data_IF_368292685581
#
_entry.id   IF_368292685581
#
_cell.length_a   1.000
_cell.length_b   1.000
_cell.length_c   1.000
_cell.angle_alpha   90.00
_cell.angle_beta   90.00
_cell.angle_gamma   90.00
#
_symmetry.space_group_name_H-M   'P 1'
#
loop_
_entity.id
_entity.type
_entity.pdbx_description
1 polymer ?
#
# COMPACT_ATOMS: atom_id res chain seq x y z
N UNK A 1 -25.49 -22.74 -3.49
CA UNK A 1 -24.58 -22.68 -4.04
C UNK A 1 -23.82 -21.36 -3.45
N UNK A 2 -22.96 -21.70 -2.21
CA UNK A 2 -22.47 -20.15 -1.82
C UNK A 2 -21.09 -20.14 -2.68
N UNK A 3 -20.95 -18.77 -3.47
CA UNK A 3 -19.64 -18.31 -3.70
C UNK A 3 -18.66 -17.65 -2.82
N UNK A 4 -18.18 -18.33 -2.30
CA UNK A 4 -16.30 -17.53 -1.24
C UNK A 4 -16.42 -16.87 -1.63
N UNK A 5 -16.50 -15.65 -0.65
CA UNK A 5 -16.73 -14.53 -0.99
C UNK A 5 -14.93 -14.34 -1.08
N UNK A 6 -13.66 -14.25 -1.91
CA UNK A 6 -12.56 -14.04 -2.29
C UNK A 6 -11.74 -12.42 -1.50
N UNK A 7 -11.59 -12.16 -0.64
CA UNK A 7 -11.04 -11.22 -0.04
C UNK A 7 -10.03 -10.47 -0.65
N UNK A 8 -10.01 -9.79 -1.19
CA UNK A 8 -9.15 -8.58 -1.91
C UNK A 8 -8.20 -8.04 -0.76
N UNK A 9 -6.97 -8.71 -0.65
CA UNK A 9 -5.89 -7.52 -0.07
C UNK A 9 -5.12 -6.86 -0.72
N UNK A 10 -5.59 -5.42 -0.84
CA UNK A 10 -4.93 -4.34 -1.16
C UNK A 10 -3.86 -3.49 -0.15
N UNK A 11 -3.06 -2.71 -0.64
CA UNK A 11 -2.10 -2.04 0.33
C UNK A 11 -2.57 -0.56 0.77
N UNK A 12 -3.98 0.26 0.77
CA UNK A 12 -4.27 1.12 0.80
C UNK A 12 -5.16 0.63 2.59
N UNK A 13 -4.96 -0.31 3.20
CA UNK A 13 -5.02 -0.98 4.74
C UNK A 13 -3.87 -0.74 5.35
N UNK A 14 -2.55 -0.05 5.08
CA UNK A 14 -1.21 -0.02 5.84
C UNK A 14 -2.10 0.76 7.15
N UNK A 15 -2.77 1.44 7.53
CA UNK A 15 -3.44 1.91 8.23
C UNK A 15 -4.11 1.13 9.57
N UNK A 16 -4.80 0.67 9.30
CA UNK A 16 -5.34 -0.58 9.93
C UNK A 16 -5.01 -1.99 10.37
N UNK A 17 -4.22 -2.77 9.37
CA UNK A 17 -4.28 -4.14 8.75
C UNK A 17 -3.79 -4.95 9.58
N UNK A 18 -2.74 -4.74 10.83
CA UNK A 18 -2.12 -5.89 11.92
C UNK A 18 -2.51 -6.22 12.61
N UNK A 19 -3.59 -6.01 13.08
CA UNK A 19 -4.86 -6.54 14.11
C UNK A 19 -5.83 -7.15 13.27
N UNK A 20 -5.55 -8.26 12.66
CA UNK A 20 -6.58 -9.10 12.22
C UNK A 20 -6.56 -10.25 13.23
N UNK A 21 -7.27 -10.11 14.67
CA UNK A 21 -8.61 -10.89 14.97
C UNK A 21 -9.35 -10.34 15.51
N UNK A 22 -10.33 -11.00 14.19
CA UNK A 22 -11.64 -11.12 13.81
C UNK A 22 -12.57 -12.51 13.37
N UNK A 23 -13.11 -13.19 14.43
CA UNK A 23 -14.49 -13.88 14.44
C UNK A 23 -14.52 -14.72 12.69
N UNK A 24 -13.72 -15.92 13.30
CA UNK A 24 -14.31 -17.76 12.95
C UNK A 24 -15.61 -17.24 12.18
N UNK A 25 -15.84 -18.07 10.88
CA UNK A 25 -16.54 -19.01 10.37
C UNK A 25 -15.66 -20.12 10.48
N UNK A 26 -15.91 -21.05 10.80
CA UNK A 26 -15.04 -22.46 10.42
C UNK A 26 -15.13 -23.44 9.65
N UNK A 27 -14.33 -22.32 8.49
CA UNK A 27 -14.39 -23.62 7.22
C UNK A 27 -13.23 -24.91 8.16
N UNK A 28 -13.81 -26.12 8.47
CA UNK A 28 -13.09 -27.04 8.66
C UNK A 28 -12.03 -27.01 7.90
N UNK A 29 -10.50 -27.82 8.18
CA UNK A 29 -9.38 -28.00 7.83
C UNK A 29 -9.95 -28.78 6.41
N UNK A 30 -9.60 -27.64 5.20
CA UNK A 30 -9.52 -28.02 4.11
C UNK A 30 -8.15 -28.43 3.94
N UNK A 31 -7.95 -29.90 3.20
CA UNK A 31 -6.48 -30.33 2.96
C UNK A 31 -5.88 -28.87 2.95
N UNK A 32 -4.18 -28.98 2.92
CA UNK A 32 -3.07 -27.86 3.01
C UNK A 32 -2.38 -27.38 1.30
N UNK A 33 -3.42 -27.79 0.43
CA UNK A 33 -3.42 -27.72 -1.09
C UNK A 33 -4.22 -26.54 -1.44
N UNK A 34 -4.88 -25.74 -0.62
CA UNK A 34 -5.80 -24.58 -0.90
C UNK A 34 -5.07 -23.64 0.18
N UNK A 35 -4.10 -22.77 0.08
CA UNK A 35 -3.70 -21.57 0.63
C UNK A 35 -3.94 -20.50 0.02
N UNK A 36 -5.34 -19.80 0.31
CA UNK A 36 -5.73 -18.70 -0.69
C UNK A 36 -5.32 -17.47 -1.03
N UNK A 37 -4.53 -17.21 0.43
CA UNK A 37 -4.23 -16.19 0.53
C UNK A 37 -2.36 -16.05 0.69
N UNK A 38 -1.97 -14.90 0.17
CA UNK A 38 -0.57 -14.79 0.44
C UNK A 38 0.10 -13.45 1.27
N UNK A 39 1.05 -14.04 1.83
CA UNK A 39 2.05 -12.83 2.96
C UNK A 39 2.60 -12.35 2.09
N UNK A 40 3.79 -11.47 2.33
CA UNK A 40 5.20 -11.30 2.34
C UNK A 40 5.87 -12.16 3.56
N UNK A 41 6.96 -12.31 3.03
CA UNK A 41 8.06 -12.97 3.80
C UNK A 41 9.30 -11.58 3.74
N UNK A 42 10.20 -12.46 4.79
CA UNK A 42 9.66 -12.89 6.09
C UNK A 42 8.90 -11.73 6.90
N UNK A 43 8.87 -10.78 6.41
CA UNK A 43 7.92 -9.76 7.46
C UNK A 43 6.58 -9.60 6.97
N UNK A 44 5.41 -10.20 7.45
CA UNK A 44 4.05 -9.83 7.36
C UNK A 44 3.61 -8.50 7.01
N UNK A 45 4.35 -7.57 7.51
CA UNK A 45 4.09 -6.53 7.01
C UNK A 45 4.19 -5.68 6.05
N UNK A 46 5.37 -5.71 5.49
CA UNK A 46 6.24 -4.99 4.50
C UNK A 46 5.67 -5.91 3.14
N UNK A 47 4.49 -5.04 3.37
CA UNK A 47 3.66 -4.79 1.86
C UNK A 47 4.71 -4.04 0.45
N UNK A 48 5.23 -3.06 0.70
CA UNK A 48 6.82 -2.37 0.18
C UNK A 48 7.80 -2.32 0.13
N UNK A 49 8.36 -3.08 -0.52
CA UNK A 49 10.50 -2.69 -0.76
C UNK A 49 10.50 -1.20 -1.09
N UNK A 50 11.63 -0.60 -0.41
CA UNK A 50 12.17 0.48 -1.16
C UNK A 50 13.33 -0.24 -1.87
N UNK A 51 13.67 0.51 -3.01
CA UNK A 51 14.61 0.48 -3.73
C UNK A 51 15.38 1.76 -4.54
N UNK A 52 16.68 1.77 -3.73
CA UNK A 52 17.57 3.13 -3.98
C UNK A 52 18.07 3.19 -5.54
N UNK A 53 17.31 3.87 -6.23
CA UNK A 53 17.60 3.77 -7.78
C UNK A 53 19.27 3.47 -8.08
N UNK A 54 19.71 2.45 -9.11
CA UNK A 54 21.15 2.31 -9.44
C UNK A 54 21.40 3.69 -10.09
N UNK A 55 22.81 4.41 -9.52
CA UNK A 55 23.83 4.92 -10.62
C UNK A 55 24.18 4.60 -12.09
N UNK A 56 24.02 3.66 -12.21
CA UNK A 56 24.89 3.11 -13.29
C UNK A 56 24.38 1.53 -13.13
N UNK A 57 23.54 1.07 -14.74
CA UNK A 57 23.16 -0.59 -15.17
C UNK A 57 21.93 -0.95 -14.11
N UNK A 58 22.18 -1.90 -13.87
CA UNK A 58 20.57 -2.62 -13.17
C UNK A 58 20.68 -3.18 -11.57
N UNK A 59 19.96 -3.00 -10.93
CA UNK A 59 19.78 -3.54 -9.76
C UNK A 59 18.90 -4.23 -9.53
N UNK A 60 19.53 -5.66 -9.01
CA UNK A 60 18.43 -6.75 -8.58
C UNK A 60 18.45 -6.53 -6.96
N UNK A 61 16.60 -6.78 -6.64
CA UNK A 61 15.78 -7.37 -5.72
C UNK A 61 15.20 -7.71 -5.54
N UNK A 62 15.28 -8.90 -4.78
CA UNK A 62 14.51 -9.89 -4.35
C UNK A 62 12.90 -9.79 -3.27
N UNK A 63 12.28 -10.29 -4.02
CA UNK A 63 10.16 -10.43 -3.12
C UNK A 63 10.30 -11.97 -2.71
N UNK A 64 9.86 -11.80 -1.53
CA UNK A 64 9.35 -13.25 -1.18
C UNK A 64 8.07 -13.24 -0.61
N UNK A 65 7.36 -14.35 -0.97
CA UNK A 65 5.60 -14.72 -1.02
C UNK A 65 5.75 -16.09 0.24
N UNK A 66 4.89 -15.60 1.00
CA UNK A 66 4.14 -17.17 2.01
C UNK A 66 2.97 -17.37 2.01
N UNK A 67 2.60 -18.36 2.20
CA UNK A 67 0.85 -18.65 2.43
C UNK A 67 0.93 -17.59 3.72
N UNK A 68 -0.22 -17.48 3.63
CA UNK A 68 -1.14 -17.45 4.74
C UNK A 68 -2.45 -18.59 5.50
N UNK A 69 -2.69 -18.35 6.36
CA UNK A 69 -3.85 -19.36 6.39
C UNK A 69 -5.14 -18.51 6.77
N UNK A 70 -6.40 -19.33 7.41
CA UNK A 70 -7.20 -18.32 7.18
C UNK A 70 -7.68 -17.32 8.14
N UNK A 71 -6.83 -17.03 8.88
CA UNK A 71 -6.72 -15.76 10.41
C UNK A 71 -5.51 -15.02 9.82
N UNK A 72 -4.83 -15.67 8.39
CA UNK A 72 -4.05 -14.51 7.73
C UNK A 72 -2.74 -13.86 8.35
N UNK A 73 -2.22 -15.20 9.62
CA UNK A 73 -1.04 -15.68 9.80
C UNK A 73 -0.39 -16.35 8.69
N UNK A 74 1.17 -16.14 9.26
CA UNK A 74 2.10 -16.52 8.00
C UNK A 74 2.14 -18.49 8.42
N UNK A 75 1.98 -18.47 7.18
CA UNK A 75 1.98 -20.35 7.03
C UNK A 75 2.67 -20.54 5.92
N UNK A 76 4.39 -21.09 6.10
CA UNK A 76 4.56 -21.61 4.54
C UNK A 76 4.57 -22.49 3.53
N UNK A 77 5.15 -22.66 2.27
CA UNK A 77 4.36 -23.59 1.25
C UNK A 77 5.10 -24.86 2.20
N UNK A 78 4.22 -26.11 2.30
CA UNK A 78 4.53 -27.70 2.54
C UNK A 78 5.49 -28.16 1.79
N UNK A 79 4.90 -28.12 0.44
CA UNK A 79 5.77 -28.48 -0.89
C UNK A 79 6.46 -27.20 -1.54
N UNK A 80 7.48 -27.58 -2.64
CA UNK A 80 8.03 -26.66 -3.13
C UNK A 80 7.26 -26.48 -4.42
N UNK A 81 6.66 -27.45 -4.86
CA UNK A 81 5.57 -27.11 -6.09
C UNK A 81 4.91 -26.26 -5.62
N UNK A 82 4.16 -25.52 -4.74
CA UNK A 82 3.08 -24.61 -4.45
C UNK A 82 3.44 -23.66 -4.75
N UNK A 83 5.20 -23.50 -3.91
CA UNK A 83 5.56 -22.42 -4.19
C UNK A 83 6.35 -21.97 -5.76
N UNK A 84 7.01 -23.14 -6.53
CA UNK A 84 6.66 -23.13 -7.98
C UNK A 84 5.85 -22.83 -8.56
N UNK A 85 4.72 -22.80 -7.97
CA UNK A 85 3.07 -22.54 -8.95
C UNK A 85 3.16 -21.00 -8.86
N UNK A 86 4.08 -20.54 -7.73
CA UNK A 86 2.94 -18.62 -7.47
C UNK A 86 3.64 -18.07 -8.95
N UNK A 87 2.59 -17.19 -9.97
CA UNK A 87 3.20 -16.59 -10.65
C UNK A 87 3.09 -15.45 -10.50
N UNK A 88 4.09 -14.46 -10.93
CA UNK A 88 4.23 -13.14 -10.96
C UNK A 88 4.07 -12.56 -12.47
N UNK A 89 3.20 -11.49 -11.83
CA UNK A 89 2.98 -10.05 -13.01
C UNK A 89 3.40 -8.47 -12.64
N UNK A 90 3.86 -8.01 -13.67
CA UNK A 90 4.08 -6.34 -13.25
C UNK A 90 2.67 -5.60 -13.41
N UNK A 91 2.36 -4.67 -12.63
CA UNK A 91 0.88 -4.17 -13.00
C UNK A 91 1.32 -2.85 -14.34
N UNK A 92 0.49 -2.57 -15.07
CA UNK A 92 1.35 -2.07 -16.27
C UNK A 92 1.28 -0.58 -15.44
N UNK A 93 0.58 -0.18 -14.80
CA UNK A 93 0.22 1.32 -13.98
C UNK A 93 1.74 2.07 -12.93
N UNK A 94 2.07 0.77 -13.21
CA UNK A 94 3.88 0.99 -12.76
C UNK A 94 5.00 1.96 -13.12
N UNK A 95 5.50 3.04 -12.43
CA UNK A 95 5.75 4.37 -12.75
C UNK A 95 7.29 3.90 -13.55
N UNK A 96 8.07 3.02 -13.28
CA UNK A 96 9.47 2.16 -13.85
C UNK A 96 9.37 0.74 -14.60
N UNK A 97 10.36 1.17 -15.31
CA UNK A 97 11.08 -0.39 -15.92
C UNK A 97 11.00 -1.39 -14.93
N UNK A 98 10.59 -2.41 -14.76
CA UNK A 98 10.67 -3.50 -13.57
C UNK A 98 10.82 -4.55 -14.74
N UNK A 99 12.06 -5.59 -14.73
CA UNK A 99 11.78 -6.97 -15.69
C UNK A 99 12.37 -7.97 -14.41
N UNK A 100 10.83 -9.00 -14.40
CA UNK A 100 10.93 -10.21 -14.01
C UNK A 100 12.39 -11.03 -14.04
N UNK A 101 13.01 -11.30 -13.31
CA UNK A 101 14.22 -12.50 -13.50
C UNK A 101 14.13 -13.34 -13.57
N UNK A 102 14.82 -14.34 -12.40
CA UNK A 102 15.03 -15.73 -11.80
C UNK A 102 13.95 -15.55 -10.54
N UNK A 103 12.92 -17.20 -10.94
CA UNK A 103 12.10 -17.28 -9.46
C UNK A 103 12.52 -18.72 -9.42
N UNK A 104 12.52 -18.74 -8.25
CA UNK A 104 12.47 -19.79 -7.42
C UNK A 104 12.08 -20.47 -5.70
N UNK A 105 12.39 -21.67 -5.81
CA UNK A 105 11.40 -22.06 -4.53
C UNK A 105 12.72 -22.29 -3.01
N UNK A 106 12.86 -21.42 -2.43
CA UNK A 106 13.79 -21.66 -1.11
C UNK A 106 13.42 -22.43 0.22
N UNK A 107 13.96 -23.68 0.49
CA UNK A 107 13.76 -24.43 2.15
C UNK A 107 13.67 -23.21 2.77
N UNK A 108 12.62 -22.66 3.56
CA UNK A 108 12.80 -22.30 5.32
C UNK A 108 12.79 -22.57 6.03
N UNK A 109 12.85 -22.59 7.33
CA UNK A 109 11.65 -22.68 8.48
C UNK A 109 10.73 -22.86 8.60
N UNK A 110 9.82 -24.40 8.68
CA UNK A 110 9.00 -24.95 8.53
C UNK A 110 8.42 -25.04 7.13
N UNK A 111 8.80 -24.87 5.95
CA UNK A 111 8.67 -25.07 4.77
C UNK A 111 8.83 -24.23 3.42
N UNK A 112 8.53 -23.49 2.68
CA UNK A 112 8.67 -23.44 1.29
C UNK A 112 8.11 -21.78 1.20
N UNK A 113 9.02 -21.07 0.16
CA UNK A 113 8.70 -20.10 0.45
C UNK A 113 9.24 -19.17 -1.45
N UNK A 114 7.81 -18.82 -2.03
CA UNK A 114 8.56 -18.05 -3.70
C UNK A 114 9.37 -16.74 -3.46
N UNK A 115 10.07 -17.06 -4.07
CA UNK A 115 11.21 -16.03 -4.43
C UNK A 115 11.28 -15.57 -5.63
N UNK A 116 11.17 -14.84 -6.07
CA UNK A 116 10.82 -13.35 -7.36
C UNK A 116 12.52 -12.99 -7.46
N UNK A 117 13.08 -12.64 -8.14
CA UNK A 117 14.20 -11.61 -8.39
C UNK A 117 13.62 -10.69 -9.20
N UNK A 118 13.81 -9.65 -9.57
CA UNK A 118 13.64 -8.14 -9.85
C UNK A 118 14.53 -7.37 -10.35
N UNK A 119 14.90 -7.07 -11.84
CA UNK A 119 15.74 -6.11 -12.11
C UNK A 119 15.00 -4.85 -12.00
N UNK A 120 15.83 -3.85 -11.68
CA UNK A 120 15.77 -2.63 -11.06
C UNK A 120 16.34 -1.75 -12.22
N UNK A 121 15.82 -1.09 -13.33
CA UNK A 121 16.89 -0.01 -13.83
C UNK A 121 16.94 1.19 -13.50
N UNK A 122 18.44 1.74 -14.20
CA UNK A 122 18.76 2.84 -14.19
C UNK A 122 18.03 4.12 -14.80
N UNK A 123 16.64 4.17 -15.43
CA UNK A 123 15.79 4.79 -15.47
C UNK A 123 15.70 6.20 -14.79
N UNK A 124 15.22 7.65 -15.23
CA UNK A 124 14.88 8.64 -14.61
C UNK A 124 13.68 8.84 -14.02
N UNK A 125 12.70 7.47 -13.74
CA UNK A 125 11.55 7.29 -13.08
C UNK A 125 11.97 6.61 -11.72
N UNK A 126 10.82 7.36 -10.64
CA UNK A 126 11.24 7.34 -9.37
C UNK A 126 9.56 6.94 -8.93
N UNK A 127 9.03 5.94 -7.93
CA UNK A 127 7.79 6.39 -7.34
C UNK A 127 7.29 4.65 -7.29
N UNK A 128 6.17 4.36 -7.38
CA UNK A 128 5.72 2.70 -7.06
C UNK A 128 5.27 2.16 -7.93
N UNK A 129 6.35 0.93 -8.29
CA UNK A 129 5.81 0.02 -9.21
C UNK A 129 5.02 -0.88 -8.08
N UNK A 130 4.41 -2.06 -9.38
CA UNK A 130 3.54 -2.85 -8.84
C UNK A 130 3.92 -4.45 -9.05
N UNK A 131 4.50 -5.21 -8.07
CA UNK A 131 4.71 -6.43 -8.79
C UNK A 131 3.24 -7.51 -7.88
N UNK A 132 2.43 -8.14 -8.82
CA UNK A 132 1.48 -8.99 -8.27
C UNK A 132 2.03 -10.44 -8.45
N UNK A 133 1.65 -11.36 -6.59
CA UNK A 133 2.02 -12.53 -7.06
C UNK A 133 0.84 -13.63 -7.24
N UNK A 134 0.45 -14.41 -8.21
CA UNK A 134 -1.28 -15.37 -7.81
C UNK A 134 -0.65 -16.61 -7.81
N UNK A 135 -1.06 -17.31 -6.91
CA UNK A 135 -1.26 -18.49 -6.83
C UNK A 135 -2.96 -19.04 -7.72
N UNK A 136 -2.33 -20.65 -7.58
CA UNK A 136 -3.74 -21.34 -8.84
C UNK A 136 -5.03 -21.11 -8.48
N UNK A 137 -5.34 -20.79 -7.17
CA UNK A 137 -6.50 -21.17 -6.63
C UNK A 137 -6.97 -18.85 -6.90
N UNK A 138 -6.17 -18.54 -7.37
CA UNK A 138 -6.51 -16.98 -7.57
C UNK A 138 -6.26 -16.18 -6.84
N UNK A 139 -5.98 -16.23 -5.45
CA UNK A 139 -4.92 -15.60 -4.32
C UNK A 139 -4.03 -14.52 -4.79
N UNK A 140 -4.37 -13.75 -4.50
CA UNK A 140 -3.10 -12.87 -4.94
C UNK A 140 -2.61 -11.54 -3.52
N UNK A 141 -1.05 -11.25 -4.40
CA UNK A 141 -0.95 -9.91 -2.94
C UNK A 141 -0.33 -9.46 -4.07
N UNK A 142 -0.33 -7.75 -3.73
CA UNK A 142 -0.13 -7.05 -4.81
C UNK A 142 1.52 -6.04 -3.46
N UNK A 143 2.61 -6.22 -4.12
CA UNK A 143 3.74 -6.10 -3.75
C UNK A 143 4.18 -4.42 -4.44
N UNK A 144 4.72 -3.72 -3.61
CA UNK A 144 5.05 -2.55 -4.04
C UNK A 144 6.62 -2.44 -3.97
N UNK A 145 7.42 -2.50 -5.31
CA UNK A 145 8.49 -1.87 -5.45
C UNK A 145 8.83 -0.25 -5.64
N UNK A 146 9.28 -0.43 -4.45
CA UNK A 146 9.17 1.69 -4.48
C UNK A 146 10.50 2.24 -4.58
N UNK A 147 10.27 2.27 -5.71
CA UNK A 147 11.86 3.01 -6.53
C UNK A 147 12.28 4.59 -5.91
N UNK A 148 13.21 4.43 -5.15
CA UNK A 148 13.21 5.64 -4.11
C UNK A 148 14.60 6.37 -5.01
N UNK A 149 14.40 7.59 -4.85
CA UNK A 149 15.64 8.62 -5.61
C UNK A 149 16.95 8.39 -4.88
N UNK A 150 17.81 8.71 -5.60
CA UNK A 150 19.17 9.01 -5.52
C UNK A 150 19.66 10.17 -3.90
N UNK A 151 18.80 11.22 -4.63
CA UNK A 151 18.72 12.59 -3.88
C UNK A 151 17.65 13.24 -3.67
N UNK A 152 17.03 13.67 -2.81
CA UNK A 152 15.76 14.41 -2.87
C UNK A 152 15.79 15.26 -4.19
N UNK A 153 14.30 15.16 -4.00
CA UNK A 153 13.09 16.00 -5.26
C UNK A 153 12.62 16.83 -4.73
N UNK A 154 12.49 17.76 -5.91
CA UNK A 154 11.94 19.10 -5.58
C UNK A 154 10.41 18.80 -5.02
N UNK A 155 9.46 19.81 -4.39
CA UNK A 155 8.46 20.22 -3.94
C UNK A 155 7.94 19.61 -5.26
N UNK A 156 6.07 19.33 -4.70
CA UNK A 156 5.08 18.71 -5.53
C UNK A 156 4.55 20.04 -5.12
N UNK A 157 3.93 21.08 -6.12
CA UNK A 157 3.23 22.23 -6.20
C UNK A 157 1.75 21.97 -6.42
N UNK A 158 1.00 22.92 -6.22
CA UNK A 158 -0.18 23.32 -6.43
C UNK A 158 -0.96 21.17 -6.24
N UNK A 159 -1.10 21.18 -4.60
CA UNK A 159 -1.67 19.99 -4.38
C UNK A 159 -2.72 20.39 -3.60
N UNK A 160 -4.22 19.78 -4.01
CA UNK A 160 -5.36 20.32 -2.89
C UNK A 160 -4.96 19.23 -2.07
N UNK A 161 -5.60 19.15 -0.76
CA UNK A 161 -5.86 18.30 0.47
C UNK A 161 -6.77 18.55 1.44
N UNK A 162 -7.64 17.36 1.64
CA UNK A 162 -9.22 17.58 2.32
C UNK A 162 -9.14 16.51 3.20
N UNK A 163 -9.34 16.69 4.46
CA UNK A 163 -9.63 15.91 5.45
C UNK A 163 -10.97 15.36 5.45
N UNK A 164 -11.74 14.39 6.13
CA UNK A 164 -13.13 13.91 5.95
C UNK A 164 -13.62 13.37 7.34
N UNK A 165 -14.23 13.82 8.00
CA UNK A 165 -14.82 12.83 8.97
C UNK A 165 -15.98 11.55 8.63
N UNK A 166 -15.45 9.76 8.67
CA UNK A 166 -16.72 9.27 8.13
C UNK A 166 -17.29 9.02 6.81
N UNK A 167 -17.44 10.23 5.70
CA UNK A 167 -18.27 10.16 4.61
C UNK A 167 -17.35 11.58 3.80
N UNK A 168 -16.78 10.97 2.34
CA UNK A 168 -16.34 12.01 1.72
C UNK A 168 -17.53 12.99 1.43
N UNK A 169 -18.10 13.53 1.68
CA UNK A 169 -19.17 14.72 1.16
C UNK A 169 -18.84 16.31 1.92
N UNK A 170 -19.49 17.42 1.83
CA UNK A 170 -19.19 18.92 2.31
C UNK A 170 -19.56 18.98 3.45
N UNK A 171 -20.99 18.00 4.12
CA UNK A 171 -21.21 18.31 5.26
C UNK A 171 -20.04 17.43 6.42
N UNK A 172 -19.50 16.65 5.81
CA UNK A 172 -18.04 16.00 6.77
C UNK A 172 -16.85 16.53 6.66
N UNK A 173 -16.72 17.62 5.46
CA UNK A 173 -15.90 18.34 5.39
C UNK A 173 -14.67 18.84 6.62
N UNK A 174 -13.84 17.92 7.24
CA UNK A 174 -13.26 18.93 8.38
C UNK A 174 -12.21 19.54 7.99
N UNK A 175 -11.51 20.16 6.93
CA UNK A 175 -10.50 20.84 6.55
C UNK A 175 -10.27 20.53 4.71
N UNK A 176 -9.98 21.96 4.11
CA UNK A 176 -9.71 21.81 2.73
C UNK A 176 -8.49 22.95 2.50
N UNK A 177 -7.33 22.42 2.07
CA UNK A 177 -6.60 23.55 1.29
C UNK A 177 -6.03 23.46 -0.43
N UNK A 178 -6.32 24.14 -0.81
CA UNK A 178 -5.60 24.25 -2.11
C UNK A 178 -4.07 24.94 -2.40
N UNK A 179 -3.82 24.14 -3.79
CA UNK A 179 -2.33 25.07 -3.84
C UNK A 179 -1.37 25.41 -2.85
N UNK A 180 -1.12 24.06 -2.69
CA UNK A 180 -0.29 23.19 -1.07
C UNK A 180 1.31 23.31 -2.22
N UNK A 181 2.21 23.24 -1.29
CA UNK A 181 3.49 23.03 -1.90
C UNK A 181 4.16 21.98 -0.78
N UNK A 182 4.51 21.02 -1.55
CA UNK A 182 4.86 19.15 -0.56
C UNK A 182 6.29 19.13 -0.66
N UNK A 183 6.82 19.14 0.74
CA UNK A 183 8.00 18.26 0.46
C UNK A 183 8.56 17.17 1.45
N UNK A 184 8.89 16.77 0.58
CA UNK A 184 9.54 15.04 0.53
C UNK A 184 9.68 14.57 2.09
N UNK A 185 9.75 15.85 3.59
CA UNK A 185 10.24 16.05 4.28
C UNK A 185 9.53 16.45 5.82
N UNK A 186 8.30 16.21 4.86
CA UNK A 186 6.90 17.05 5.68
C UNK A 186 7.24 15.96 6.78
N UNK A 187 7.12 14.31 6.53
CA UNK A 187 7.06 13.71 7.38
C UNK A 187 8.21 12.73 7.01
N UNK A 188 9.30 12.47 8.09
CA UNK A 188 10.51 12.05 8.03
C UNK A 188 10.06 10.36 7.76
N UNK A 189 10.99 9.74 6.45
CA UNK A 189 11.16 8.47 6.36
C UNK A 189 12.39 8.58 5.36
N UNK A 190 12.65 7.51 5.02
CA UNK A 190 13.71 7.29 3.77
C UNK A 190 13.13 7.52 2.28
N UNK A 191 12.36 8.11 2.46
CA UNK A 191 11.72 8.47 0.72
C UNK A 191 11.90 9.73 0.34
N UNK A 192 12.38 9.78 -0.69
CA UNK A 192 13.29 10.90 -1.39
C UNK A 192 12.59 11.64 -2.23
N UNK A 193 11.22 11.94 -2.21
CA UNK A 193 10.07 12.42 -2.99
C UNK A 193 8.85 12.83 -1.99
N UNK A 194 8.05 14.06 -2.40
CA UNK A 194 7.13 14.26 -1.95
C UNK A 194 6.13 12.92 -2.58
N UNK A 195 5.28 12.40 -0.87
CA UNK A 195 4.56 11.63 -1.04
C UNK A 195 3.12 12.18 -0.61
N UNK A 196 1.90 10.85 -0.86
CA UNK A 196 0.61 11.50 -0.07
C UNK A 196 1.10 11.35 0.94
N UNK A 197 1.63 10.73 2.11
CA UNK A 197 1.50 10.51 3.65
C UNK A 197 2.13 11.98 4.30
N UNK A 198 3.15 12.73 3.18
CA UNK A 198 3.47 13.71 3.54
C UNK A 198 2.47 15.20 3.68
N UNK A 199 1.37 15.10 3.00
CA UNK A 199 0.35 15.81 2.63
C UNK A 199 -0.28 15.75 4.72
N UNK A 200 -0.27 14.52 5.01
CA UNK A 200 -0.86 14.26 6.57
C UNK A 200 -0.31 15.47 7.76
N UNK A 201 0.65 15.65 7.31
CA UNK A 201 1.51 17.20 8.38
C UNK A 201 0.34 17.94 7.81
N UNK A 202 0.06 18.78 6.68
CA UNK A 202 -0.31 19.89 6.20
C UNK A 202 -1.51 20.26 6.95
N UNK A 203 -1.79 21.44 7.63
CA UNK A 203 -3.18 22.38 7.99
C UNK A 203 -3.41 20.81 9.41
N UNK A 204 -3.04 20.21 9.99
CA UNK A 204 -2.93 19.06 11.22
C UNK A 204 -1.55 19.73 12.16
N UNK A 205 -2.11 19.81 13.54
CA UNK A 205 -1.50 20.46 14.83
C UNK A 205 -0.23 19.23 15.55
N UNK A 206 -1.03 17.77 15.27
CA UNK A 206 0.02 16.70 15.48
C UNK A 206 -0.29 15.45 15.04
N UNK A 207 0.44 14.73 14.38
CA UNK A 207 0.56 13.62 13.94
C UNK A 207 1.01 12.51 14.62
N UNK A 208 0.65 11.45 14.62
CA UNK A 208 1.30 9.91 14.88
C UNK A 208 1.39 8.57 14.00
N UNK A 209 2.41 8.48 13.49
CA UNK A 209 2.93 7.24 12.81
C UNK A 209 3.07 6.23 13.52
N UNK A 210 3.08 4.96 12.12
CA UNK A 210 3.64 3.65 13.01
C UNK A 210 4.24 3.11 11.44
N UNK A 211 5.38 2.15 11.36
CA UNK A 211 5.97 1.70 10.55
C UNK A 211 7.04 1.96 10.29
N UNK A 212 7.77 1.69 8.97
CA UNK A 212 9.01 2.27 8.43
C UNK A 212 8.98 2.26 6.71
N UNK A 213 9.58 3.51 6.65
CA UNK A 213 10.05 3.65 5.23
C UNK A 213 8.81 3.83 4.57
N UNK A 214 8.59 3.40 3.10
CA UNK A 214 7.51 3.26 2.93
C UNK A 214 6.11 2.30 2.95
N UNK A 215 6.27 1.86 3.91
CA UNK A 215 5.47 1.09 4.94
C UNK A 215 4.80 1.84 6.06
N UNK A 216 5.06 3.28 6.36
CA UNK A 216 4.47 4.41 7.45
C UNK A 216 3.28 4.48 7.17
N UNK A 217 2.50 4.26 7.86
CA UNK A 217 1.28 4.90 8.30
C UNK A 217 0.87 5.90 8.94
N UNK A 218 -0.39 6.39 9.08
CA UNK A 218 -1.32 7.53 9.88
C UNK A 218 -1.76 6.48 10.96
N UNK A 219 -1.61 7.14 12.54
CA UNK A 219 -2.19 6.37 13.37
C UNK A 219 -3.10 7.22 14.10
N UNK A 220 -3.16 8.53 13.83
CA UNK A 220 -3.69 9.79 14.50
C UNK A 220 -3.39 10.81 14.46
N UNK A 221 -4.29 11.67 14.23
CA UNK A 221 -4.29 12.97 13.94
C UNK A 221 -5.62 14.47 14.55
N UNK A 222 -4.84 15.02 15.10
CA UNK A 222 -5.32 16.62 15.36
C UNK A 222 -5.85 17.78 14.38
N UNK A 223 -7.17 17.54 13.76
CA UNK A 223 -7.43 18.97 13.61
C UNK A 223 -8.73 19.81 14.03
N UNK A 224 -7.94 21.21 13.85
CA UNK A 224 -8.75 21.93 15.29
C UNK A 224 -8.47 21.43 16.52
N UNK A 225 -9.34 21.57 17.11
CA UNK A 225 -9.55 20.76 18.79
C UNK A 225 -9.80 19.04 18.91
N UNK A 226 -10.19 18.24 17.84
CA UNK A 226 -10.14 17.09 17.96
C UNK A 226 -9.21 16.36 17.25
N UNK A 227 -8.71 15.14 18.55
CA UNK A 227 -8.06 13.99 18.14
C UNK A 227 -8.87 12.87 17.16
N UNK A 228 -8.30 12.21 15.91
CA UNK A 228 -8.43 11.40 15.47
C UNK A 228 -7.55 9.97 15.56
N UNK A 229 -8.19 9.31 16.07
CA UNK A 229 -7.15 7.68 16.65
C UNK A 229 -7.56 6.63 15.80
N UNK A 230 -7.25 5.62 15.12
CA UNK A 230 -7.46 4.26 14.92
C UNK A 230 -7.74 3.54 15.56
N UNK A 231 -8.54 2.78 15.31
CA UNK A 231 -9.25 2.27 16.30
C UNK A 231 -9.77 0.45 16.04
N UNK A 232 -8.70 -0.29 15.85
CA UNK A 232 -8.57 -1.51 15.06
C UNK A 232 -9.91 -2.51 15.75
N UNK A 233 -10.54 -2.45 16.70
CA UNK A 233 -11.77 -3.08 17.35
C UNK A 233 -13.06 -2.81 16.43
N UNK A 234 -13.25 -1.55 16.00
CA UNK A 234 -14.08 -1.17 14.89
C UNK A 234 -14.03 -0.56 13.50
N UNK A 235 -12.51 -1.19 13.24
CA UNK A 235 -11.99 -0.80 12.19
C UNK A 235 -12.43 0.47 11.63
N UNK A 236 -12.14 1.35 12.15
CA UNK A 236 -11.95 2.87 11.84
C UNK A 236 -10.88 3.95 11.96
N UNK A 237 -10.07 4.24 10.79
CA UNK A 237 -9.05 4.89 11.04
C UNK A 237 -8.81 6.08 9.66
N UNK A 238 -7.47 5.97 9.41
CA UNK A 238 -7.12 6.83 8.58
C UNK A 238 -6.88 5.82 6.93
N UNK A 239 -7.60 6.26 6.01
CA UNK A 239 -7.57 6.14 4.68
C UNK A 239 -7.00 7.29 3.67
N UNK A 240 -6.55 7.28 2.81
CA UNK A 240 -6.29 7.98 2.02
C UNK A 240 -6.85 7.78 0.23
N UNK A 241 -6.63 8.47 -0.41
CA UNK A 241 -7.30 8.43 -1.87
C UNK A 241 -6.43 9.65 -2.63
N UNK A 242 -6.38 9.67 -3.20
CA UNK A 242 -5.17 10.52 -4.80
C UNK A 242 -6.02 10.80 -5.93
N UNK A 243 -6.92 11.66 -6.32
CA UNK A 243 -7.51 12.28 -7.49
C UNK A 243 -7.09 12.99 -8.23
N UNK A 244 -7.26 13.00 -9.76
CA UNK A 244 -6.97 14.11 -10.96
C UNK A 244 -7.87 15.03 -10.84
N UNK A 245 -7.20 15.90 -11.88
CA UNK A 245 -7.95 17.29 -12.01
C UNK A 245 -10.12 17.34 -11.99
N UNK A 246 -10.20 16.24 -12.33
CA UNK A 246 -11.31 15.47 -12.63
C UNK A 246 -12.05 15.10 -11.41
N UNK A 247 -11.74 14.77 -10.40
CA UNK A 247 -11.82 14.23 -9.28
C UNK A 247 -12.18 12.87 -8.82
N UNK A 248 -11.21 11.86 -10.29
CA UNK A 248 -11.33 10.81 -10.62
C UNK A 248 -9.90 10.10 -10.04
N UNK A 249 -10.50 8.89 -9.10
CA UNK A 249 -9.34 7.95 -7.95
C UNK A 249 -8.09 7.58 -9.03
N UNK A 250 -6.98 7.98 -8.75
CA UNK A 250 -5.79 7.62 -8.95
C UNK A 250 -5.41 6.09 -8.70
N UNK A 251 -5.73 4.52 -9.34
CA UNK A 251 -5.57 2.95 -9.02
C UNK A 251 -4.29 2.85 -7.89
N UNK A 252 -3.28 3.84 -8.46
CA UNK A 252 -2.05 3.16 -7.92
C UNK A 252 -2.11 3.67 -6.43
N UNK A 253 -2.75 4.55 -5.82
CA UNK A 253 -3.39 4.70 -4.27
C UNK A 253 -4.14 3.53 -3.75
N UNK A 254 -4.81 2.69 -4.73
CA UNK A 254 -5.10 1.41 -3.90
C UNK A 254 -4.18 0.25 -3.45
N UNK A 255 -2.51 0.17 -4.33
CA UNK A 255 -1.90 -0.61 -4.22
C UNK A 255 -0.43 -0.45 -3.53
N UNK A 256 -0.69 0.96 -2.80
CA UNK A 256 0.65 1.68 -1.87
C UNK A 256 0.32 1.89 -0.56
N UNK A 257 1.07 2.17 0.53
CA UNK A 257 0.44 3.28 1.50
C UNK A 257 1.16 4.22 1.01
N UNK A 258 0.32 5.63 1.77
CA UNK A 258 0.53 7.27 1.65
C UNK A 258 1.72 7.43 1.10
N UNK A 259 2.89 7.06 2.10
CA UNK A 259 3.85 6.65 1.92
C UNK A 259 4.64 6.46 0.81
N UNK A 260 4.51 5.06 -0.09
CA UNK A 260 5.06 5.13 -1.26
C UNK A 260 4.10 5.61 -2.90
N UNK A 261 3.35 6.20 -2.90
CA UNK A 261 2.88 6.81 -3.51
C UNK A 261 3.43 8.34 -3.50
N UNK A 262 4.03 9.01 -5.10
CA UNK A 262 4.67 9.22 -5.66
C UNK A 262 3.19 10.73 -6.22
N UNK A 263 3.47 11.64 -5.30
CA UNK A 263 2.55 13.24 -5.87
C UNK A 263 2.99 13.59 -7.11
N UNK A 264 1.92 13.76 -7.59
CA UNK A 264 1.84 14.84 -9.01
C UNK A 264 1.01 16.12 -8.95
N UNK A 265 1.86 17.07 -9.62
CA UNK A 265 0.93 18.49 -9.45
C UNK A 265 -0.25 18.79 -9.92
N UNK A 266 -0.81 19.22 -9.37
CA UNK A 266 -2.58 19.03 -9.77
C UNK A 266 -3.46 18.21 -8.71
N UNK A 267 -3.03 16.89 -8.59
CA UNK A 267 -3.32 16.23 -7.96
C UNK A 267 -4.08 16.59 -6.73
N UNK A 268 -5.27 15.76 -6.11
CA UNK A 268 -6.15 15.81 -4.90
C UNK A 268 -5.68 15.05 -3.81
N UNK A 269 -5.26 15.02 -2.94
CA UNK A 269 -4.94 14.09 -1.94
C UNK A 269 -6.54 14.37 -1.06
N UNK A 270 -7.20 13.57 -0.41
CA UNK A 270 -7.99 13.00 0.56
C UNK A 270 -7.71 12.71 1.62
N UNK A 271 -7.75 12.84 2.90
CA UNK A 271 -7.70 12.10 4.14
C UNK A 271 -9.06 11.62 4.71
N UNK A 272 -9.30 10.50 4.76
CA UNK A 272 -11.04 10.11 5.36
C UNK A 272 -10.21 9.85 6.42
N UNK A 273 -11.15 9.67 7.79
CA UNK A 273 -11.16 8.84 8.90
C UNK A 273 -12.53 8.35 8.91
N UNK A 274 -12.79 6.95 9.06
CA UNK A 274 -13.73 6.27 8.83
C UNK A 274 -13.40 4.41 8.25
N UNK A 275 -14.16 4.10 8.09
CA UNK A 275 -14.33 2.76 7.72
C UNK A 275 -13.95 2.41 6.33
N UNK A 276 -13.94 0.86 6.20
CA UNK A 276 -13.15 0.99 4.35
C UNK A 276 -14.67 0.98 3.80
N UNK A 277 -14.29 1.33 2.47
CA UNK A 277 -15.15 1.77 1.45
C UNK A 277 -15.45 3.29 1.32
N UNK A 278 -14.91 4.14 2.21
CA UNK A 278 -15.54 5.27 2.37
C UNK A 278 -14.87 6.18 1.12
N UNK A 279 -13.72 6.38 0.36
CA UNK A 279 -13.23 6.82 -0.02
C UNK A 279 -13.83 6.56 -1.58
N UNK A 280 -14.58 7.56 -2.01
CA UNK A 280 -15.36 7.02 -3.62
C UNK A 280 -14.24 7.06 -4.78
N UNK A 281 -14.84 6.38 -5.83
CA UNK A 281 -13.49 6.37 -7.07
C UNK A 281 -14.28 7.76 -7.81
N UNK A 282 -15.10 8.75 -7.67
CA UNK A 282 -15.25 10.15 -8.17
C UNK A 282 -15.31 10.71 -7.37
N UNK A 283 -14.86 12.04 -6.86
CA UNK A 283 -15.19 12.88 -6.42
C UNK A 283 -16.52 13.54 -6.45
N UNK A 284 -17.55 13.80 -5.32
CA UNK A 284 -18.89 14.37 -5.53
C UNK A 284 -18.76 16.11 -6.36
N UNK A 285 -19.22 16.49 -7.19
CA UNK A 285 -19.15 17.34 -8.12
C UNK A 285 -18.51 18.72 -7.96
N UNK A 286 -19.29 19.14 -6.42
CA UNK A 286 -18.99 20.28 -5.71
C UNK A 286 -17.93 20.05 -4.40
N UNK A 287 -17.08 18.81 -4.93
CA UNK A 287 -15.80 18.76 -4.59
C UNK A 287 -14.61 18.85 -5.41
N UNK A 288 -14.67 18.80 -6.60
CA UNK A 288 -13.52 18.95 -7.36
C UNK A 288 -13.47 20.37 -7.45
#
# INVERSE_FOLDING_TARGET
>A
MNKKLIKKLTAAFLGILLVMSMSITSMAAEPWDKIPNLLPYPNKAEFNKVVRKPWLGEKEVEIQVQGGDANYKPAMFKEQAYADDISYTINPDSVGTLTLKDKDSPKVSGGYVSRLKISVKDNDTYGPCIVRAVNPEKGYLDIGIIINSQLKKPNVNNVKIMYFDTKVDKSHLLKYMDGQSVDSTNVKTKINFPTALDTSKLGTSKQEYEGDSANTYLTSLIIGKKKYTNNPKTYIGWMYGVYDRNGVKKQMCNYVGGEGYRLHEGETVVWGYGSWGMLPETLPANLR
#
